data_IF_038992756011
#
_entry.id   IF_038992756011
#
_cell.length_a   1.000
_cell.length_b   1.000
_cell.length_c   1.000
_cell.angle_alpha   90.00
_cell.angle_beta   90.00
_cell.angle_gamma   90.00
#
_symmetry.space_group_name_H-M   'P 1'
#
loop_
_entity.id
_entity.type
_entity.pdbx_description
1 polymer ?
#
# COMPACT_ATOMS: atom_id res chain seq x y z
N UNK A 1 3.44 4.77 15.85
CA UNK A 1 2.54 4.41 14.50
C UNK A 1 3.23 3.18 14.25
N UNK A 2 1.86 2.13 13.60
CA UNK A 2 2.33 0.56 13.68
C UNK A 2 2.64 1.01 12.21
N UNK A 3 3.20 -0.23 11.60
CA UNK A 3 3.86 -0.67 10.58
C UNK A 3 3.74 -2.33 10.16
N UNK A 4 3.88 -2.11 8.94
CA UNK A 4 4.14 -3.83 8.41
C UNK A 4 5.13 -3.75 8.14
N UNK A 5 6.20 -4.51 8.76
CA UNK A 5 7.24 -4.58 8.28
C UNK A 5 8.52 -4.23 7.90
N UNK A 6 9.18 -4.55 8.68
CA UNK A 6 10.71 -3.24 8.85
C UNK A 6 11.39 -3.48 7.95
N UNK A 7 11.86 -2.29 7.43
CA UNK A 7 12.57 -2.61 5.74
C UNK A 7 11.96 -2.23 4.80
N UNK A 8 10.70 -2.71 4.70
CA UNK A 8 9.68 -2.45 3.40
C UNK A 8 9.85 -1.64 2.72
N UNK A 9 9.70 -1.37 1.55
CA UNK A 9 9.61 -0.57 0.49
C UNK A 9 8.52 0.48 0.56
N UNK A 10 7.41 -0.07 1.48
CA UNK A 10 6.38 0.85 2.15
C UNK A 10 6.94 1.78 3.55
N UNK A 11 8.17 1.41 4.54
CA UNK A 11 7.73 2.08 5.57
C UNK A 11 9.29 2.99 4.95
N UNK A 12 10.25 2.89 4.11
CA UNK A 12 11.04 4.14 3.57
C UNK A 12 10.05 4.67 2.61
N UNK A 13 8.68 4.41 1.67
CA UNK A 13 8.04 5.35 1.17
C UNK A 13 7.30 6.44 2.37
N UNK A 14 7.27 5.93 3.36
CA UNK A 14 6.06 6.11 4.60
C UNK A 14 7.03 7.31 5.27
N UNK A 15 8.51 6.79 5.61
CA UNK A 15 9.18 8.13 6.01
C UNK A 15 9.88 9.10 5.36
N UNK A 16 10.14 8.78 4.04
CA UNK A 16 10.12 9.32 3.09
C UNK A 16 8.71 10.81 3.08
N UNK A 17 7.84 10.47 3.01
CA UNK A 17 6.66 10.95 2.90
C UNK A 17 6.83 11.92 4.06
N UNK A 18 6.59 11.77 5.62
CA UNK A 18 6.58 12.57 6.52
C UNK A 18 7.86 13.16 7.06
N UNK A 19 9.03 12.72 6.31
CA UNK A 19 10.01 13.97 6.41
C UNK A 19 10.37 15.11 5.64
N UNK A 20 9.69 14.87 4.23
CA UNK A 20 9.04 15.79 3.51
C UNK A 20 8.59 16.76 3.51
N UNK A 21 7.44 15.98 4.32
CA UNK A 21 6.87 17.10 5.23
C UNK A 21 6.42 17.51 6.73
N UNK A 22 8.21 17.57 7.35
CA UNK A 22 8.23 18.15 8.26
C UNK A 22 8.13 17.43 9.25
N UNK A 23 7.31 15.96 9.33
CA UNK A 23 6.35 15.57 10.34
C UNK A 23 7.53 14.54 11.16
N UNK A 24 7.86 14.68 12.59
CA UNK A 24 8.50 13.62 13.07
C UNK A 24 7.63 12.48 13.53
N UNK A 25 7.91 10.98 13.28
CA UNK A 25 7.19 10.02 13.83
C UNK A 25 8.04 8.99 14.98
N UNK A 26 7.73 8.16 15.15
CA UNK A 26 8.11 6.83 15.89
C UNK A 26 7.60 5.75 15.42
N UNK A 27 7.99 4.67 15.06
CA UNK A 27 7.23 3.48 14.40
C UNK A 27 7.89 2.40 15.86
N UNK A 28 7.30 2.47 17.07
CA UNK A 28 7.69 1.43 17.96
C UNK A 28 7.18 0.25 17.54
N UNK A 29 6.01 -0.06 16.92
CA UNK A 29 5.26 -1.16 16.94
C UNK A 29 5.21 -1.88 15.30
N UNK A 30 5.79 -2.86 15.17
CA UNK A 30 6.08 -3.53 14.09
C UNK A 30 5.36 -5.24 14.15
N UNK A 31 4.53 -5.41 12.73
CA UNK A 31 3.45 -6.25 13.10
C UNK A 31 4.02 -6.53 11.87
N UNK A 32 3.86 -8.37 11.45
CA UNK A 32 4.10 -9.06 10.45
C UNK A 32 2.34 -9.09 9.39
N UNK A 33 1.76 -8.82 9.98
CA UNK A 33 0.57 -9.13 9.20
C UNK A 33 -0.69 -8.09 9.44
N UNK A 34 -1.48 -7.49 8.31
CA UNK A 34 -2.36 -6.32 8.26
C UNK A 34 -3.56 -6.77 9.04
N UNK A 35 -4.34 -7.80 9.69
CA UNK A 35 -5.10 -8.22 10.41
C UNK A 35 -4.60 -7.38 12.11
N UNK A 36 -3.48 -7.82 12.41
CA UNK A 36 -3.02 -7.62 13.85
C UNK A 36 -2.94 -6.19 13.93
N UNK A 37 -2.12 -5.55 12.84
CA UNK A 37 -2.12 -3.89 13.05
C UNK A 37 -3.69 -3.46 12.76
N UNK A 38 -4.54 -4.21 11.77
CA UNK A 38 -6.13 -3.56 12.20
C UNK A 38 -6.93 -3.52 13.69
N UNK A 39 -6.97 -4.76 14.32
CA UNK A 39 -7.00 -4.68 15.67
C UNK A 39 -6.44 -4.50 16.47
N UNK A 40 -5.01 -4.05 16.55
CA UNK A 40 -4.11 -3.03 17.34
C UNK A 40 -4.96 -1.74 17.52
N UNK A 41 -5.51 -1.22 15.81
CA UNK A 41 -5.65 0.50 15.90
C UNK A 41 -7.50 0.45 16.33
N UNK A 42 -8.00 -0.72 16.07
CA UNK A 42 -9.51 -0.73 17.07
C UNK A 42 -9.52 -0.73 17.95
N UNK A 43 -8.41 -1.72 18.94
CA UNK A 43 -8.44 -1.08 20.01
C UNK A 43 -7.58 -0.20 20.65
N UNK A 44 -7.61 1.05 19.79
CA UNK A 44 -6.86 2.42 20.46
C UNK A 44 -5.63 2.27 20.41
N UNK A 45 -4.39 1.34 20.22
CA UNK A 45 -3.12 1.47 20.70
C UNK A 45 -2.10 2.26 19.49
N UNK A 46 -3.01 3.06 18.68
CA UNK A 46 -2.43 3.65 18.32
C UNK A 46 -2.94 4.03 16.48
N UNK A 47 -2.40 4.65 15.30
CA UNK A 47 -2.80 4.81 13.78
C UNK A 47 -1.33 3.81 12.86
N UNK A 48 -2.17 3.58 12.20
CA UNK A 48 -1.18 2.80 10.94
C UNK A 48 -1.48 3.49 9.70
N UNK A 49 0.01 3.29 9.37
CA UNK A 49 -0.60 3.63 7.54
C UNK A 49 -0.56 2.58 6.72
N UNK A 50 -1.80 2.28 5.81
CA UNK A 50 -2.07 1.14 4.92
C UNK A 50 -3.00 1.92 3.54
N UNK A 51 -2.73 1.04 2.62
CA UNK A 51 -3.51 1.08 1.57
C UNK A 51 -4.63 1.02 2.04
N UNK A 52 -6.06 2.24 1.30
CA UNK A 52 -7.13 1.87 1.50
C UNK A 52 -7.98 1.10 1.39
N UNK A 53 -7.50 -0.26 0.39
CA UNK A 53 -7.93 -1.18 -0.18
C UNK A 53 -8.16 -2.37 1.04
N UNK A 54 -6.91 -2.53 1.75
CA UNK A 54 -6.70 -3.28 2.68
C UNK A 54 -7.86 -3.08 3.84
N UNK A 55 -7.89 -1.72 4.30
CA UNK A 55 -8.93 -1.44 5.49
C UNK A 55 -10.30 -1.18 5.05
N UNK A 56 -10.76 -1.50 3.84
CA UNK A 56 -12.08 -1.01 3.11
C UNK A 56 -12.90 -1.40 3.93
N UNK A 57 -12.89 -2.67 4.36
CA UNK A 57 -13.98 -3.25 5.20
C UNK A 57 -14.29 -2.84 6.22
N UNK A 58 -13.53 -2.66 7.06
CA UNK A 58 -13.00 -1.84 8.27
C UNK A 58 -13.84 0.17 8.47
N UNK A 59 -13.60 0.64 7.56
CA UNK A 59 -13.93 1.86 7.07
C UNK A 59 -15.32 1.72 6.66
N UNK A 60 -15.72 1.05 5.90
CA UNK A 60 -16.99 0.84 5.76
C UNK A 60 -18.23 0.12 6.80
N UNK A 61 -17.57 -0.42 7.72
CA UNK A 61 -18.44 -0.86 8.81
C UNK A 61 -18.27 -0.14 9.99
N UNK A 62 -18.01 1.58 10.14
CA UNK A 62 -17.37 2.51 10.73
C UNK A 62 -16.11 2.15 11.98
N UNK A 63 -15.69 1.03 11.78
CA UNK A 63 -15.10 0.33 13.01
C UNK A 63 -13.27 1.08 12.49
N UNK A 64 -13.16 1.78 11.61
CA UNK A 64 -11.78 2.45 11.66
C UNK A 64 -12.01 3.84 10.54
N UNK A 65 -11.11 4.98 10.64
CA UNK A 65 -11.72 6.41 9.93
C UNK A 65 -10.48 6.29 9.29
N UNK A 66 -10.55 6.93 8.00
CA UNK A 66 -9.47 7.17 7.40
C UNK A 66 -9.56 9.02 7.97
N UNK A 67 -7.82 8.90 8.14
CA UNK A 67 -7.38 10.37 8.35
C UNK A 67 -6.60 11.23 7.06
N UNK A 68 -7.55 12.15 6.56
CA UNK A 68 -7.47 13.19 5.20
C UNK A 68 -6.43 13.46 5.90
N UNK A 69 -5.17 13.43 4.62
CA UNK A 69 -4.07 13.74 4.61
C UNK A 69 -4.58 15.13 3.43
N UNK A 70 -4.20 16.60 3.40
CA UNK A 70 -3.70 17.89 2.84
C UNK A 70 -3.42 17.31 1.47
N UNK A 71 -3.10 16.68 1.38
CA UNK A 71 -1.82 15.98 0.16
C UNK A 71 -2.05 14.72 -0.99
N UNK A 72 -1.76 15.29 -2.27
CA UNK A 72 -1.94 14.01 -3.28
C UNK A 72 -1.92 12.91 -2.52
N UNK A 73 -2.95 11.59 -2.84
CA UNK A 73 -2.68 10.19 -2.45
C UNK A 73 -1.23 9.79 -3.01
N UNK A 74 -0.36 8.72 -1.94
CA UNK A 74 0.80 8.55 -2.32
C UNK A 74 0.33 7.18 -3.62
N UNK A 75 1.37 7.91 -4.82
CA UNK A 75 0.39 7.02 -6.02
C UNK A 75 1.99 5.88 -6.04
N UNK A 76 1.48 5.07 -6.28
CA UNK A 76 2.10 3.84 -6.00
C UNK A 76 2.22 3.50 -7.64
N UNK A 77 2.93 3.67 -8.41
CA UNK A 77 3.52 3.00 -9.91
C UNK A 77 3.56 1.16 -9.47
N UNK A 78 3.41 0.46 -10.21
CA UNK A 78 3.68 -1.12 -10.55
C UNK A 78 4.15 -1.06 -12.13
N UNK A 79 5.01 -2.33 -12.10
CA UNK A 79 6.14 -2.17 -13.08
C UNK A 79 5.81 -3.57 -13.29
N UNK A 80 5.72 -4.39 -14.22
CA UNK A 80 5.67 -5.52 -15.08
C UNK A 80 7.55 -6.00 -15.39
N UNK A 81 8.41 -6.68 -14.95
CA UNK A 81 9.35 -6.95 -14.69
C UNK A 81 9.82 -8.50 -15.36
N UNK A 82 10.20 -8.40 -16.64
CA UNK A 82 10.40 -9.48 -17.12
C UNK A 82 11.91 -9.77 -17.88
N UNK A 83 12.87 -10.89 -17.92
CA UNK A 83 13.93 -11.17 -18.13
C UNK A 83 14.31 -11.00 -19.71
N UNK A 84 15.02 -10.14 -20.40
CA UNK A 84 14.88 -10.61 -22.15
C UNK A 84 15.04 -11.38 -22.78
N UNK A 85 16.27 -12.54 -21.81
CA UNK A 85 16.22 -13.53 -22.91
C UNK A 85 15.36 -15.08 -22.42
N UNK A 86 14.49 -14.69 -21.53
CA UNK A 86 13.23 -15.81 -20.95
C UNK A 86 12.29 -15.70 -22.60
N UNK A 87 12.56 -17.12 -23.06
CA UNK A 87 10.96 -17.79 -23.76
C UNK A 87 9.80 -17.20 -23.47
N UNK A 88 9.08 -16.15 -23.87
CA UNK A 88 7.97 -15.82 -23.68
C UNK A 88 6.62 -16.94 -24.12
N UNK A 89 6.57 -17.68 -23.39
CA UNK A 89 5.26 -18.91 -24.00
C UNK A 89 3.93 -18.17 -24.03
N UNK A 90 3.26 -18.98 -24.73
CA UNK A 90 1.67 -17.95 -24.79
C UNK A 90 1.15 -17.94 -23.77
N UNK A 91 0.82 -18.50 -22.79
CA UNK A 91 0.05 -18.29 -21.43
C UNK A 91 0.74 -16.62 -21.25
N UNK A 92 2.39 -16.16 -21.06
CA UNK A 92 2.60 -15.42 -20.37
C UNK A 92 2.39 -14.27 -21.41
N UNK A 93 2.20 -14.07 -22.55
CA UNK A 93 2.41 -13.31 -23.59
C UNK A 93 0.51 -12.76 -23.45
N UNK A 94 -0.34 -13.89 -23.07
CA UNK A 94 -1.91 -13.60 -22.58
C UNK A 94 -1.99 -13.01 -21.83
N UNK A 95 -1.12 -13.44 -20.76
CA UNK A 95 -1.38 -12.72 -19.18
C UNK A 95 -0.92 -10.71 -19.79
N UNK A 96 0.17 -11.01 -20.42
CA UNK A 96 0.74 -9.28 -20.07
C UNK A 96 -0.07 -8.50 -21.21
N UNK A 97 -0.91 -9.13 -22.40
CA UNK A 97 -1.61 -8.59 -23.30
C UNK A 97 -2.90 -8.15 -22.26
N UNK A 98 -3.49 -9.02 -21.28
CA UNK A 98 -4.24 -8.39 -20.31
C UNK A 98 -3.81 -7.51 -19.36
N UNK A 99 -2.74 -7.90 -19.14
CA UNK A 99 -2.16 -6.70 -18.01
C UNK A 99 -2.67 -5.52 -18.39
N UNK A 100 -1.99 -5.20 -19.66
CA UNK A 100 -1.89 -3.72 -20.85
C UNK A 100 -2.97 -3.48 -20.59
N UNK A 101 -4.11 -4.20 -20.87
CA UNK A 101 -5.39 -3.86 -21.16
C UNK A 101 -6.23 -2.85 -19.80
N UNK A 102 -5.82 -3.83 -18.92
CA UNK A 102 -6.52 -3.56 -17.64
C UNK A 102 -6.30 -2.37 -16.92
N UNK A 103 -4.52 -2.38 -16.74
CA UNK A 103 -4.05 -0.93 -17.06
C UNK A 103 -4.62 0.54 -17.21
N UNK A 104 -4.74 0.14 -18.89
CA UNK A 104 -5.20 1.22 -19.69
C UNK A 104 -6.58 1.54 -19.41
N UNK A 105 -7.26 0.62 -18.84
CA UNK A 105 -9.08 1.05 -18.42
C UNK A 105 -8.21 1.38 -16.66
N UNK A 106 -7.73 1.26 -15.85
CA UNK A 106 -7.61 1.41 -14.56
C UNK A 106 -7.06 3.23 -14.44
N UNK A 107 -6.64 2.93 -15.44
CA UNK A 107 -6.07 5.27 -15.40
C UNK A 107 -6.78 5.87 -16.30
N UNK A 108 -8.23 5.63 -16.19
CA UNK A 108 -9.34 6.65 -16.77
C UNK A 108 -10.50 7.02 -15.39
N UNK A 109 -10.21 6.03 -14.19
CA UNK A 109 -10.89 6.05 -12.96
C UNK A 109 -10.02 7.03 -11.78
#
# INVERSE_FOLDING_TARGET
MMMHEAGSIFQDATKTLMSDNGISFSMPIILSNNEAIKMAVEERAGIASMSKRVVAKEIQSERLVGIPISRPPLARKFHLIHQKDKFINRPIAVLTQMLGQWAAAAGRS
#
